data_IF_257705378779
#
_entry.id   IF_257705378779
#
_cell.length_a   1.000
_cell.length_b   1.000
_cell.length_c   1.000
_cell.angle_alpha   90.00
_cell.angle_beta   90.00
_cell.angle_gamma   90.00
#
_symmetry.space_group_name_H-M   'P 1'
#
loop_
_entity.id
_entity.type
_entity.pdbx_description
1 polymer ?
#
# COMPACT_ATOMS: atom_id res chain seq x y z
N UNK A 1 17.72 9.41 -6.37
CA UNK A 1 17.05 9.60 -7.20
C UNK A 1 15.10 9.11 -6.53
N UNK A 2 14.41 10.39 -6.27
CA UNK A 2 13.50 9.37 -5.52
C UNK A 2 12.59 8.64 -6.36
N UNK A 3 11.96 7.75 -5.52
CA UNK A 3 11.02 6.24 -6.08
C UNK A 3 9.56 7.33 -6.35
N UNK A 4 9.61 7.66 -5.26
CA UNK A 4 8.20 8.73 -5.69
C UNK A 4 8.03 9.72 -4.92
N UNK A 5 7.83 10.95 -5.46
CA UNK A 5 7.30 12.49 -5.54
C UNK A 5 6.22 12.78 -5.30
N UNK A 6 5.76 13.30 -4.21
CA UNK A 6 4.13 14.27 -4.34
C UNK A 6 4.38 15.56 -4.09
N UNK A 7 3.38 16.01 -5.13
CA UNK A 7 3.67 17.63 -5.09
C UNK A 7 2.00 18.43 -4.71
N UNK A 8 2.41 19.17 -3.30
CA UNK A 8 0.95 19.84 -3.07
C UNK A 8 -0.44 19.08 -3.92
N UNK A 9 -0.38 17.79 -3.39
CA UNK A 9 -1.71 16.99 -3.57
C UNK A 9 -2.93 16.98 -2.92
N UNK A 10 -3.84 17.99 -3.27
CA UNK A 10 -5.10 18.22 -2.82
C UNK A 10 -6.24 17.33 -3.12
N UNK A 11 -7.26 17.17 -2.06
CA UNK A 11 -8.11 16.34 -2.72
C UNK A 11 -9.57 16.79 -1.45
N UNK A 12 -10.32 17.12 -2.48
CA UNK A 12 -11.57 17.73 -1.72
C UNK A 12 -12.90 17.05 -2.41
N UNK A 13 -14.12 16.39 -1.91
CA UNK A 13 -15.16 16.05 -1.47
C UNK A 13 -16.49 17.11 -1.71
N UNK A 14 -17.06 17.49 -2.68
CA UNK A 14 -17.82 18.44 -2.65
C UNK A 14 -17.04 19.93 -2.19
N UNK A 15 -17.85 20.43 -0.67
CA UNK A 15 -17.06 21.59 -0.40
C UNK A 15 -16.41 20.93 0.59
N UNK A 16 -16.01 19.77 1.48
CA UNK A 16 -14.84 19.54 1.94
C UNK A 16 -13.64 19.19 1.82
N UNK A 17 -12.56 20.05 1.90
CA UNK A 17 -11.23 19.50 1.56
C UNK A 17 -10.42 18.87 3.11
N UNK A 18 -10.05 17.69 2.22
CA UNK A 18 -9.97 16.70 2.95
C UNK A 18 -8.22 15.96 2.76
N UNK A 19 -7.34 16.62 1.84
CA UNK A 19 -6.10 16.81 1.69
C UNK A 19 -5.85 18.12 1.30
N UNK A 20 -5.07 19.04 2.26
CA UNK A 20 -5.11 20.36 1.85
C UNK A 20 -3.49 20.72 1.16
N UNK A 21 -2.90 20.23 0.21
CA UNK A 21 -1.28 20.45 -0.46
C UNK A 21 0.02 19.32 0.66
N UNK A 22 0.05 18.04 0.10
CA UNK A 22 0.34 17.42 0.74
C UNK A 22 2.27 17.02 0.21
N UNK A 23 3.22 17.12 0.46
CA UNK A 23 4.28 17.07 -0.38
C UNK A 23 5.53 16.36 0.35
N UNK A 24 5.69 15.40 -0.16
CA UNK A 24 6.52 14.21 0.57
C UNK A 24 7.31 13.54 -0.37
N UNK A 25 8.72 12.89 -0.50
CA UNK A 25 9.57 12.08 -1.40
C UNK A 25 10.15 11.07 -0.56
N UNK A 26 9.85 9.77 -1.50
CA UNK A 26 10.44 8.34 -0.82
C UNK A 26 11.49 8.18 -1.66
N UNK A 27 12.76 7.75 -1.52
CA UNK A 27 13.61 6.75 -1.77
C UNK A 27 13.57 5.51 -2.34
N UNK A 28 14.20 4.69 -3.25
CA UNK A 28 13.86 3.40 -3.35
C UNK A 28 14.28 2.53 -1.92
N UNK A 29 13.78 1.60 -1.60
CA UNK A 29 13.94 0.63 -0.84
C UNK A 29 13.10 1.45 1.15
N UNK A 30 13.07 2.58 0.70
CA UNK A 30 12.71 3.44 1.82
C UNK A 30 10.73 2.77 2.80
N UNK A 31 10.61 2.60 3.42
CA UNK A 31 9.34 2.22 4.38
C UNK A 31 8.62 3.60 5.03
N UNK A 32 7.38 4.17 4.81
CA UNK A 32 7.12 5.08 5.33
C UNK A 32 6.12 4.86 5.81
N UNK A 33 5.74 5.19 7.30
CA UNK A 33 4.73 4.85 7.96
C UNK A 33 3.93 6.24 8.65
N UNK A 34 2.47 6.20 8.05
CA UNK A 34 1.34 7.49 7.77
C UNK A 34 0.51 6.92 9.18
N UNK A 35 0.38 7.75 10.56
CA UNK A 35 -0.03 7.85 11.40
C UNK A 35 -0.78 9.09 11.42
N UNK A 36 -1.75 9.24 12.86
CA UNK A 36 -2.50 10.19 12.48
C UNK A 36 -4.09 10.04 13.16
N UNK A 37 -4.55 10.84 13.64
CA UNK A 37 -6.10 10.77 13.96
C UNK A 37 -7.25 9.93 12.76
N UNK A 38 -8.26 9.66 13.32
CA UNK A 38 -9.74 8.93 12.28
C UNK A 38 -9.95 10.27 11.65
N UNK A 39 -10.20 10.16 10.09
CA UNK A 39 -10.90 11.37 9.23
C UNK A 39 -9.64 12.45 9.14
N UNK A 40 -8.03 12.54 9.53
CA UNK A 40 -6.94 13.26 9.31
C UNK A 40 -6.23 13.33 7.68
N UNK A 41 -7.47 11.87 6.80
CA UNK A 41 -6.91 12.15 5.09
C UNK A 41 -5.78 11.15 4.83
N UNK A 42 -5.28 10.28 6.27
CA UNK A 42 -4.41 8.85 5.61
C UNK A 42 -5.23 7.78 4.19
N UNK A 43 -5.89 7.30 4.91
CA UNK A 43 -6.76 6.73 3.77
C UNK A 43 -7.27 7.46 2.26
N UNK A 44 -7.56 8.88 2.58
CA UNK A 44 -7.80 9.52 1.32
C UNK A 44 -5.96 9.61 0.32
N UNK A 45 -5.26 10.27 1.40
CA UNK A 45 -3.95 10.14 0.40
C UNK A 45 -3.39 8.68 0.32
N UNK A 46 -3.84 7.74 0.57
CA UNK A 46 -3.25 6.40 0.19
C UNK A 46 -4.16 6.17 -1.26
N UNK A 47 -5.61 6.12 -1.13
CA UNK A 47 -6.59 6.03 -2.22
C UNK A 47 -6.02 7.09 -3.34
N UNK A 48 -5.43 8.33 -3.37
CA UNK A 48 -5.17 9.48 -4.34
C UNK A 48 -3.78 8.51 -4.96
N UNK A 49 -2.81 7.95 -4.21
CA UNK A 49 -1.85 7.56 -4.54
C UNK A 49 -2.15 6.43 -5.38
N UNK A 50 -2.71 5.25 -5.10
CA UNK A 50 -2.97 4.22 -5.90
C UNK A 50 -4.36 4.36 -7.16
N UNK A 51 -5.08 5.71 -7.25
CA UNK A 51 -5.44 6.06 -8.42
C UNK A 51 -7.02 5.62 -7.85
N UNK A 52 -7.21 4.85 -6.78
CA UNK A 52 -8.86 4.74 -6.72
C UNK A 52 -9.54 5.86 -6.18
N UNK A 53 -8.80 7.10 -5.62
CA UNK A 53 -9.44 8.36 -5.72
C UNK A 53 -8.88 9.28 -6.63
N UNK A 54 -9.26 9.99 -7.63
CA UNK A 54 -8.51 11.00 -8.12
C UNK A 54 -8.33 12.34 -7.35
N UNK A 55 -6.79 12.91 -6.97
CA UNK A 55 -6.89 14.06 -6.84
C UNK A 55 -7.66 15.22 -6.83
N UNK A 56 -7.76 16.57 -6.63
CA UNK A 56 -8.10 17.52 -6.78
C UNK A 56 -7.11 18.46 -7.88
N UNK A 57 -5.82 18.30 -7.60
CA UNK A 57 -4.92 18.84 -7.83
C UNK A 57 -3.83 18.78 -7.15
N UNK A 58 -2.37 18.54 -7.97
CA UNK A 58 -0.98 18.35 -6.79
C UNK A 58 -0.62 17.70 -8.49
N UNK A 59 0.72 16.88 -8.03
CA UNK A 59 1.70 16.10 -8.93
C UNK A 59 2.23 14.99 -8.08
N UNK A 60 2.23 13.71 -8.93
CA UNK A 60 2.64 12.59 -8.38
C UNK A 60 3.56 11.76 -9.29
N UNK A 61 4.95 11.78 -9.33
CA UNK A 61 5.81 10.92 -10.01
C UNK A 61 6.41 10.25 -9.41
N UNK A 62 6.82 8.97 -10.29
CA UNK A 62 7.07 7.42 -9.99
C UNK A 62 8.30 7.19 -10.68
N UNK A 63 9.78 7.32 -10.10
CA UNK A 63 10.65 6.80 -11.29
C UNK A 63 10.93 8.01 -12.16
N UNK A 64 10.73 9.33 -11.72
CA UNK A 64 11.60 10.62 -12.75
C UNK A 64 9.81 10.79 -13.28
N UNK A 65 9.10 9.44 -13.73
CA UNK A 65 7.67 10.09 -14.79
C UNK A 65 6.67 10.43 -13.66
N UNK A 66 6.06 11.77 -14.27
CA UNK A 66 4.84 12.41 -13.95
C UNK A 66 3.91 10.70 -14.38
N UNK A 67 3.44 10.58 -13.06
CA UNK A 67 2.37 9.66 -13.39
C UNK A 67 0.66 9.96 -13.22
N UNK A 68 0.55 10.91 -12.97
CA UNK A 68 -0.52 11.94 -12.60
C UNK A 68 0.14 13.74 -12.18
N UNK A 69 -1.17 14.35 -12.97
CA UNK A 69 -0.64 15.87 -12.74
C UNK A 69 -2.32 16.21 -13.23
N UNK A 70 -2.24 17.25 -12.47
CA UNK A 70 -3.63 18.07 -12.00
C UNK A 70 -3.43 19.07 -11.53
N UNK A 71 -3.68 20.55 -12.39
CA UNK A 71 -4.29 21.62 -11.82
C UNK A 71 -5.85 22.30 -11.91
N UNK A 72 -6.22 23.26 -10.62
CA UNK A 72 -7.31 23.54 -10.50
C UNK A 72 -7.96 24.15 -11.96
N UNK A 73 -8.93 23.38 -11.62
CA UNK A 73 -9.96 23.45 -12.87
C UNK A 73 -9.99 23.01 -14.10
N UNK A 74 -8.70 21.66 -13.89
CA UNK A 74 -8.32 21.03 -15.73
C UNK A 74 -8.48 19.85 -15.10
N UNK A 75 -8.95 19.47 -16.40
CA UNK A 75 -8.74 17.77 -16.50
C UNK A 75 -7.73 16.56 -15.52
N UNK A 76 -7.53 16.21 -14.97
CA UNK A 76 -6.28 15.53 -14.59
C UNK A 76 -5.56 14.79 -16.00
N UNK A 77 -4.60 14.76 -15.60
CA UNK A 77 -3.64 13.66 -16.89
C UNK A 77 -3.09 12.63 -16.00
N UNK A 78 -3.68 11.36 -16.27
CA UNK A 78 -3.22 10.82 -15.42
C UNK A 78 -2.43 9.42 -16.86
N UNK A 79 -1.26 8.76 -16.60
CA UNK A 79 -0.74 8.07 -17.19
C UNK A 79 -1.39 6.40 -17.15
N UNK A 80 -1.95 5.99 -17.97
CA UNK A 80 -2.29 4.72 -18.65
C UNK A 80 -1.98 3.55 -17.48
N UNK A 81 -0.46 3.05 -17.09
CA UNK A 81 0.10 1.88 -16.75
C UNK A 81 0.67 2.58 -15.47
N UNK A 82 0.31 3.45 -14.79
CA UNK A 82 0.52 3.70 -13.32
C UNK A 82 0.10 3.14 -12.58
N UNK A 83 -1.28 1.90 -12.45
CA UNK A 83 -1.86 1.33 -11.60
C UNK A 83 -0.96 -0.62 -11.41
N UNK A 84 0.36 -0.11 -12.78
CA UNK A 84 1.08 -1.48 -12.49
C UNK A 84 2.49 -1.26 -11.62
N UNK A 85 2.04 0.38 -11.36
CA UNK A 85 3.32 0.55 -10.40
C UNK A 85 3.15 0.52 -9.10
N UNK A 86 1.95 0.85 -8.45
CA UNK A 86 1.29 0.47 -7.37
C UNK A 86 0.80 -0.54 -7.31
N UNK A 87 1.00 -1.19 -5.95
CA UNK A 87 -0.04 -2.33 -5.29
C UNK A 87 -0.53 -1.38 -3.63
N UNK A 88 -1.84 -2.20 -3.61
CA UNK A 88 -2.33 -1.76 -2.41
C UNK A 88 -3.09 -2.98 -1.82
N UNK A 89 -2.95 -2.82 -0.55
CA UNK A 89 -3.40 -4.06 -0.07
C UNK A 89 -4.52 -3.45 1.25
N UNK A 90 -5.42 -3.81 1.69
CA UNK A 90 -6.73 -3.27 1.86
C UNK A 90 -6.96 -3.72 3.48
N UNK A 91 -7.44 -2.59 4.45
CA UNK A 91 -7.88 -3.00 5.80
C UNK A 91 -8.83 -4.33 5.69
N UNK A 92 -9.91 -4.36 4.61
CA UNK A 92 -10.53 -5.56 4.68
C UNK A 92 -9.94 -6.65 3.69
N UNK A 93 -9.48 -7.84 3.66
CA UNK A 93 -8.99 -8.55 2.63
C UNK A 93 -9.04 -8.33 1.21
N UNK A 94 -10.64 -8.27 0.92
CA UNK A 94 -11.04 -7.87 -0.45
C UNK A 94 -11.48 -9.29 -1.30
N UNK A 95 -10.99 -10.57 -0.88
CA UNK A 95 -10.82 -12.12 -1.86
C UNK A 95 -11.77 -12.02 -1.98
N UNK A 96 -11.86 -12.96 -3.50
CA UNK A 96 -12.36 -13.12 -4.29
C UNK A 96 -12.97 -14.46 -3.66
N UNK A 97 -14.10 -14.64 -2.98
CA UNK A 97 -14.52 -15.36 -2.43
C UNK A 97 -15.00 -17.46 -3.20
N UNK A 98 -15.35 -16.84 -4.74
CA UNK A 98 -15.27 -17.92 -5.40
C UNK A 98 -14.11 -18.59 -6.04
N UNK A 99 -12.79 -18.12 -5.97
CA UNK A 99 -11.80 -18.55 -6.16
C UNK A 99 -10.78 -18.79 -4.53
N UNK A 100 -10.11 -19.91 -4.97
CA UNK A 100 -8.50 -20.67 -3.98
C UNK A 100 -8.17 -19.85 -3.92
N UNK A 101 -6.87 -19.62 -2.56
CA UNK A 101 -5.88 -18.77 -2.13
C UNK A 101 -5.13 -18.90 -4.03
N UNK A 102 -4.43 -19.96 -4.59
CA UNK A 102 -3.60 -19.83 -5.62
C UNK A 102 -4.51 -19.12 -6.94
N UNK A 103 -6.01 -19.75 -6.94
CA UNK A 103 -6.57 -18.93 -7.71
C UNK A 103 -6.77 -17.04 -7.63
N UNK A 104 -7.05 -16.67 -6.33
CA UNK A 104 -6.93 -15.36 -6.28
C UNK A 104 -5.71 -14.63 -6.51
N UNK A 105 -4.21 -15.12 -6.23
CA UNK A 105 -3.24 -14.32 -6.34
C UNK A 105 -3.06 -14.38 -8.23
N UNK A 106 -3.34 -15.75 -8.92
CA UNK A 106 -3.17 -15.93 -10.18
C UNK A 106 -3.78 -14.90 -11.13
N UNK A 107 -5.58 -14.40 -10.76
CA UNK A 107 -6.33 -14.06 -11.77
C UNK A 107 -5.96 -12.52 -12.45
N UNK A 108 -5.24 -11.61 -11.48
CA UNK A 108 -5.03 -10.73 -12.29
C UNK A 108 -3.80 -10.40 -13.18
N UNK A 109 -2.63 -11.75 -12.98
CA UNK A 109 -1.34 -11.98 -13.47
C UNK A 109 -1.75 -12.58 -15.54
N UNK A 110 -2.90 -13.50 -15.18
CA UNK A 110 -3.37 -14.23 -15.89
C UNK A 110 -4.12 -13.15 -16.81
N UNK A 111 -5.01 -12.72 -16.24
CA UNK A 111 -5.99 -10.96 -17.15
C UNK A 111 -4.65 -10.17 -17.73
N UNK A 112 -3.61 -9.86 -17.31
CA UNK A 112 -2.37 -8.89 -17.58
C UNK A 112 -1.70 -9.55 -18.94
N UNK A 113 -1.54 -11.41 -18.83
CA UNK A 113 -0.66 -12.12 -19.66
C UNK A 113 -1.66 -11.86 -21.10
N UNK A 114 -3.00 -11.79 -20.84
CA UNK A 114 -3.89 -12.07 -22.18
C UNK A 114 -3.67 -11.15 -23.20
N UNK A 115 -2.79 -9.74 -22.71
CA UNK A 115 -2.64 -8.90 -23.41
C UNK A 115 -1.16 -8.59 -24.05
N UNK A 116 -0.38 -9.83 -23.75
CA UNK A 116 0.72 -10.45 -24.50
C UNK A 116 0.72 -10.70 -26.26
N UNK A 117 2.16 -10.37 -27.13
CA UNK A 117 1.66 -10.68 -28.36
C UNK A 117 1.88 -12.26 -28.61
N UNK A 118 2.66 -12.86 -27.70
CA UNK A 118 2.91 -13.96 -27.61
C UNK A 118 1.92 -15.04 -26.80
N UNK A 119 0.72 -14.72 -26.30
CA UNK A 119 0.16 -15.49 -25.35
C UNK A 119 -0.65 -16.52 -26.24
N UNK A 120 -1.31 -16.61 -27.44
CA UNK A 120 -1.69 -17.39 -27.78
C UNK A 120 -1.11 -18.47 -28.31
N UNK A 121 0.38 -18.32 -28.38
CA UNK A 121 1.27 -19.35 -28.96
C UNK A 121 1.68 -20.46 -27.18
N UNK A 122 1.89 -19.39 -26.76
CA UNK A 122 3.27 -19.86 -25.53
C UNK A 122 1.85 -19.97 -23.81
N UNK A 123 0.99 -20.10 -24.27
CA UNK A 123 -0.28 -19.75 -22.83
C UNK A 123 0.09 -20.68 -21.94
N UNK A 124 0.35 -22.22 -21.95
CA UNK A 124 0.47 -22.99 -21.30
C UNK A 124 1.87 -22.50 -20.46
N UNK A 125 2.84 -22.11 -21.07
CA UNK A 125 4.15 -22.03 -20.76
C UNK A 125 3.94 -20.87 -19.70
N UNK A 126 3.10 -19.44 -19.90
CA UNK A 126 2.91 -18.23 -19.13
C UNK A 126 2.05 -18.91 -17.98
N UNK A 127 1.02 -19.67 -17.75
CA UNK A 127 0.55 -20.17 -16.82
C UNK A 127 1.18 -20.48 -15.81
N UNK A 128 2.13 -21.34 -16.31
CA UNK A 128 2.98 -22.22 -15.75
C UNK A 128 3.53 -21.12 -14.89
N UNK A 129 4.41 -20.61 -15.26
CA UNK A 129 5.42 -19.27 -14.90
C UNK A 129 4.74 -18.28 -13.80
N UNK A 130 3.13 -17.81 -14.21
CA UNK A 130 2.29 -17.55 -12.96
C UNK A 130 2.25 -18.34 -12.10
N UNK A 131 1.76 -19.46 -12.14
CA UNK A 131 2.11 -20.68 -11.08
C UNK A 131 2.70 -20.60 -10.05
N UNK A 132 4.47 -20.82 -10.58
CA UNK A 132 5.51 -20.94 -10.35
C UNK A 132 5.33 -19.90 -9.40
N UNK A 133 5.57 -18.72 -9.97
CA UNK A 133 5.71 -17.01 -9.46
C UNK A 133 4.24 -17.57 -7.77
N UNK A 134 3.49 -17.68 -8.13
CA UNK A 134 2.38 -18.02 -6.82
C UNK A 134 2.50 -18.66 -5.59
N UNK A 135 3.20 -19.74 -6.36
CA UNK A 135 3.69 -20.88 -4.95
C UNK A 135 4.82 -20.02 -4.81
N UNK A 136 5.90 -19.58 -5.14
CA UNK A 136 6.93 -19.16 -4.47
C UNK A 136 6.22 -17.55 -3.29
N UNK A 137 5.74 -17.17 -3.48
CA UNK A 137 4.99 -15.89 -2.92
C UNK A 137 4.31 -16.25 -1.77
N UNK A 138 3.53 -17.75 -2.04
CA UNK A 138 2.90 -18.17 -0.97
C UNK A 138 3.90 -18.94 0.22
N UNK A 139 5.10 -19.14 -0.37
CA UNK A 139 5.84 -19.75 0.20
C UNK A 139 6.50 -18.86 1.41
N UNK A 140 7.14 -17.52 1.22
CA UNK A 140 7.24 -16.47 1.27
C UNK A 140 6.45 -15.93 2.88
N UNK A 141 5.25 -15.76 2.10
CA UNK A 141 3.87 -15.93 3.38
C UNK A 141 3.32 -16.44 3.90
N UNK A 142 4.25 -18.04 4.18
CA UNK A 142 3.69 -18.96 5.09
C UNK A 142 2.52 -19.76 4.53
N UNK A 143 1.54 -19.73 3.11
CA UNK A 143 1.06 -19.96 2.98
C UNK A 143 0.84 -21.26 2.33
N UNK A 144 1.43 -22.09 1.57
CA UNK A 144 1.87 -22.51 0.77
C UNK A 144 0.84 -23.85 0.98
N UNK A 145 0.79 -24.07 2.08
CA UNK A 145 -0.17 -25.82 2.18
C UNK A 145 -1.54 -25.33 1.80
N UNK A 146 -2.00 -24.33 2.40
CA UNK A 146 -3.20 -23.50 2.15
C UNK A 146 -3.69 -23.44 0.76
N UNK A 147 -2.94 -22.88 -0.37
CA UNK A 147 -2.82 -22.60 -1.90
C UNK A 147 -4.22 -22.89 -2.29
N UNK A 148 -4.79 -24.35 -2.06
CA UNK A 148 -6.57 -24.67 -2.53
C UNK A 148 -7.18 -24.62 -1.61
N UNK A 149 -6.74 -23.73 -0.48
CA UNK A 149 -8.23 -23.36 0.08
C UNK A 149 -9.03 -22.06 0.13
N UNK A 150 -10.18 -21.74 0.07
CA UNK A 150 -10.74 -20.63 0.13
C UNK A 150 -11.12 -19.90 0.93
N UNK A 151 -11.31 -18.68 1.15
CA UNK A 151 -11.22 -17.17 1.80
C UNK A 151 -11.89 -17.83 3.09
N UNK A 152 -12.99 -18.36 2.76
CA UNK A 152 -13.87 -18.67 4.09
C UNK A 152 -13.35 -20.02 5.16
N UNK A 153 -12.32 -20.73 4.72
CA UNK A 153 -11.46 -21.78 5.50
C UNK A 153 -10.12 -21.13 6.04
N UNK A 154 -9.98 -20.09 5.88
CA UNK A 154 -8.77 -19.17 6.25
C UNK A 154 -9.08 -18.35 7.87
N UNK A 155 -8.34 -17.96 8.42
CA UNK A 155 -8.40 -17.25 9.38
C UNK A 155 -7.85 -15.79 8.95
N UNK A 156 -8.38 -14.37 9.96
CA UNK A 156 -8.23 -13.08 9.58
C UNK A 156 -7.14 -12.74 8.96
N UNK A 157 -5.90 -13.38 9.41
CA UNK A 157 -4.71 -13.19 9.53
C UNK A 157 -3.89 -13.83 8.19
N UNK A 158 -4.72 -15.07 7.79
CA UNK A 158 -4.48 -16.00 7.02
C UNK A 158 -5.18 -15.64 5.43
N UNK A 159 -5.73 -14.63 5.72
CA UNK A 159 -6.84 -13.81 4.67
C UNK A 159 -6.29 -12.34 4.62
N UNK A 160 -5.36 -11.93 5.44
CA UNK A 160 -4.56 -10.91 4.68
C UNK A 160 -3.68 -11.01 4.27
N UNK A 161 -3.15 -11.98 4.91
CA UNK A 161 -1.42 -12.82 3.96
C UNK A 161 -1.82 -13.53 2.73
N UNK A 162 -3.30 -14.00 2.26
CA UNK A 162 -3.36 -14.00 1.00
C UNK A 162 -3.76 -12.57 -0.04
N UNK A 163 -4.33 -11.57 0.74
CA UNK A 163 -4.51 -10.09 0.41
C UNK A 163 -3.00 -9.64 -0.16
N UNK A 164 -1.91 -9.47 0.83
CA UNK A 164 -0.51 -9.35 0.81
C UNK A 164 -0.13 -9.90 -0.50
N UNK A 165 -0.05 -11.57 -0.58
CA UNK A 165 0.32 -12.20 -1.42
C UNK A 165 -0.18 -11.97 -2.96
N UNK A 166 -1.49 -11.98 -2.80
CA UNK A 166 -1.82 -11.10 -4.40
C UNK A 166 -1.23 -9.42 -4.91
N UNK A 167 -1.40 -8.39 -4.09
CA UNK A 167 -0.64 -7.50 -4.31
C UNK A 167 0.84 -7.53 -4.65
N UNK A 168 1.69 -8.93 -4.05
CA UNK A 168 3.05 -8.98 -4.77
C UNK A 168 2.92 -9.51 -6.21
N UNK A 169 1.60 -10.27 -6.72
CA UNK A 169 1.84 -11.19 -7.91
C UNK A 169 2.42 -10.15 -9.08
N UNK A 170 1.56 -8.70 -9.10
CA UNK A 170 2.05 -7.77 -10.29
C UNK A 170 3.32 -7.16 -10.20
N UNK A 171 4.31 -7.53 -8.72
CA UNK A 171 5.59 -6.90 -8.49
C UNK A 171 5.63 -5.33 -8.74
N UNK A 172 4.54 -5.12 -7.86
CA UNK A 172 4.51 -3.31 -7.82
C UNK A 172 5.89 -2.66 -7.39
N UNK A 173 6.35 -1.30 -7.94
CA UNK A 173 7.06 -0.58 -7.55
C UNK A 173 6.97 -0.09 -6.24
N UNK A 174 5.96 0.67 -5.79
CA UNK A 174 5.25 0.95 -4.15
C UNK A 174 4.64 -0.12 -4.03
N UNK A 175 4.58 -0.55 -2.65
CA UNK A 175 3.76 -1.21 -2.17
C UNK A 175 2.70 -0.58 -0.86
N UNK A 176 1.80 -0.31 -1.05
CA UNK A 176 0.89 0.61 0.15
C UNK A 176 0.16 -0.34 1.11
N UNK A 177 0.16 -0.02 2.26
CA UNK A 177 -0.49 -1.06 3.22
C UNK A 177 -2.14 0.31 3.64
N UNK A 178 -3.07 -0.43 3.50
CA UNK A 178 -4.53 0.26 4.45
C UNK A 178 -4.65 -0.07 5.79
N UNK A 179 -4.20 0.15 6.50
CA UNK A 179 -4.45 -0.44 8.10
C UNK A 179 -4.65 -2.05 8.00
N UNK A 180 -3.35 -2.63 7.74
CA UNK A 180 -3.45 -4.02 7.41
C UNK A 180 -4.09 -4.87 8.35
N UNK A 181 -3.73 -4.28 9.47
CA UNK A 181 -4.27 -5.20 11.15
C UNK A 181 -4.83 -4.79 11.65
N UNK A 182 -5.94 -3.80 11.37
CA UNK A 182 -7.20 -3.19 12.11
C UNK A 182 -8.24 -3.86 12.18
N UNK A 183 -8.70 -4.98 10.65
CA UNK A 183 -9.64 -5.77 10.74
C UNK A 183 -9.27 -7.14 11.70
N UNK A 184 -8.28 -7.16 12.47
CA UNK A 184 -7.73 -8.32 13.14
C UNK A 184 -7.74 -8.82 14.96
N UNK A 185 -7.83 -9.86 15.21
CA UNK A 185 -7.32 -10.06 16.28
C UNK A 185 -6.32 -9.86 17.23
N UNK A 186 -5.80 -9.64 18.42
CA UNK A 186 -4.87 -9.04 18.11
C UNK A 186 -3.67 -10.12 18.72
N UNK A 187 -4.00 -11.83 18.32
CA UNK A 187 -2.85 -12.55 18.43
C UNK A 187 -2.45 -12.91 17.12
N UNK A 188 -3.24 -12.84 16.16
CA UNK A 188 -3.10 -12.42 14.80
C UNK A 188 -2.55 -11.58 14.15
N UNK A 189 -2.31 -10.20 14.61
CA UNK A 189 -1.67 -9.17 13.96
C UNK A 189 -0.09 -9.29 13.68
N UNK A 190 0.51 -10.39 14.97
CA UNK A 190 2.21 -10.40 15.16
C UNK A 190 2.59 -10.95 13.64
N UNK A 191 1.72 -11.95 13.18
CA UNK A 191 1.73 -12.96 11.78
C UNK A 191 1.77 -11.95 10.67
N UNK A 192 0.82 -10.70 10.74
CA UNK A 192 1.04 -10.03 9.62
C UNK A 192 2.28 -8.78 9.68
N UNK A 193 2.32 -8.50 10.73
CA UNK A 193 3.45 -7.05 10.79
C UNK A 193 4.69 -8.21 10.97
N UNK A 194 4.80 -9.62 10.74
CA UNK A 194 6.57 -10.10 10.52
C UNK A 194 6.43 -10.12 9.07
N UNK A 195 5.37 -10.99 8.54
CA UNK A 195 5.61 -10.53 6.84
C UNK A 195 5.64 -9.39 6.52
N UNK A 196 4.96 -8.18 6.36
CA UNK A 196 5.90 -6.87 6.27
C UNK A 196 6.69 -6.63 5.95
N UNK A 197 7.68 -6.99 8.15
CA UNK A 197 8.54 -6.77 7.95
C UNK A 197 9.62 -7.36 7.42
N UNK A 198 9.41 -8.45 7.00
CA UNK A 198 10.37 -9.44 5.95
C UNK A 198 10.33 -8.86 4.41
N UNK A 199 8.73 -8.32 4.33
CA UNK A 199 9.11 -7.67 2.83
C UNK A 199 10.42 -6.18 2.73
N UNK A 200 10.37 -6.04 4.34
CA UNK A 200 11.16 -4.73 4.30
C UNK A 200 12.70 -4.55 3.95
N UNK A 201 12.88 -5.99 3.77
CA UNK A 201 14.33 -6.80 4.12
C UNK A 201 14.70 -7.38 2.50
N UNK A 202 13.66 -7.03 1.56
CA UNK A 202 14.35 -7.50 0.54
C UNK A 202 13.84 -6.10 -0.37
N UNK A 203 14.63 -4.77 0.32
CA UNK A 203 14.97 -3.48 -0.55
C UNK A 203 13.19 -3.08 -1.00
N UNK A 204 12.33 -3.13 -0.77
CA UNK A 204 10.52 -3.11 -1.07
C UNK A 204 10.65 -1.74 -0.73
N UNK A 205 9.89 -0.70 -1.47
CA UNK A 205 9.26 0.78 -1.46
C UNK A 205 8.08 0.16 -0.88
N UNK A 206 7.69 1.11 0.49
CA UNK A 206 6.48 0.90 0.91
C UNK A 206 5.85 2.25 1.46
N UNK A 207 4.40 1.87 1.50
CA UNK A 207 3.66 3.01 2.32
C UNK A 207 2.53 2.43 3.29
N UNK A 208 2.43 2.60 4.55
CA UNK A 208 1.87 1.88 5.26
C UNK A 208 1.05 2.80 6.53
N UNK A 209 -0.67 2.54 6.09
CA UNK A 209 -1.05 3.49 6.98
C UNK A 209 -1.31 2.25 7.90
N UNK A 210 -0.86 2.69 9.27
CA UNK A 210 -1.24 2.21 10.75
C UNK A 210 -1.61 2.81 12.10
N UNK A 211 -2.15 2.28 12.64
CA UNK A 211 -2.27 2.90 14.45
C UNK A 211 -1.45 2.00 15.40
N UNK A 212 -0.60 0.96 14.61
CA UNK A 212 0.61 0.45 15.27
C UNK A 212 1.58 1.39 15.66
N UNK A 213 1.89 1.62 16.90
CA UNK A 213 3.02 3.00 16.88
C UNK A 213 4.14 2.20 16.65
N UNK A 214 4.41 0.98 18.08
CA UNK A 214 5.36 0.13 17.99
C UNK A 214 5.92 -0.16 16.77
N UNK A 215 4.76 -0.75 15.96
CA UNK A 215 5.67 -1.16 14.57
C UNK A 215 5.80 -0.13 13.95
N UNK A 216 4.96 0.83 14.04
CA UNK A 216 5.69 2.36 12.69
C UNK A 216 7.17 2.29 13.31
N UNK A 217 7.23 2.88 14.68
CA UNK A 217 8.54 3.16 14.82
C UNK A 217 9.78 1.86 14.49
N UNK A 218 9.30 0.72 14.21
CA UNK A 218 10.30 -0.59 14.26
C UNK A 218 10.85 -0.93 12.58
N UNK A 219 9.71 -0.17 11.89
CA UNK A 219 9.79 -0.65 10.42
C UNK A 219 10.07 0.34 9.68
N UNK A 220 10.00 1.99 9.72
CA UNK A 220 10.15 2.55 9.22
C UNK A 220 11.34 3.25 8.83
N UNK A 221 11.51 3.60 8.10
CA UNK A 221 12.57 4.85 7.99
C UNK A 221 12.83 6.18 7.88
N UNK A 222 10.71 6.51 7.66
CA UNK A 222 10.40 7.61 7.73
C UNK A 222 9.10 7.56 8.33
N UNK A 223 8.82 8.69 9.01
CA UNK A 223 7.15 8.75 10.03
C UNK A 223 6.45 9.69 9.12
N UNK A 224 5.00 9.82 9.11
CA UNK A 224 4.76 11.13 8.51
C UNK A 224 3.40 11.39 9.67
N UNK A 225 3.49 12.05 10.26
CA UNK A 225 2.22 12.34 10.78
C UNK A 225 0.96 13.36 10.55
N UNK A 226 -0.43 12.87 9.83
CA UNK A 226 -1.34 13.55 9.01
C UNK A 226 -2.57 13.86 9.86
N UNK A 227 -2.45 15.19 10.48
CA UNK A 227 -3.55 15.72 11.05
C UNK A 227 -4.51 16.87 9.84
N UNK A 228 -6.08 16.75 10.20
CA UNK A 228 -6.67 17.72 9.21
C UNK A 228 -6.31 18.22 8.35
N UNK A 229 -6.06 17.23 7.68
CA UNK A 229 -5.56 17.35 5.88
C UNK A 229 -4.03 18.00 5.64
N UNK A 230 -3.12 17.87 6.56
CA UNK A 230 -1.71 18.28 6.44
C UNK A 230 -0.68 17.73 6.56
N UNK A 231 0.42 17.59 6.75
CA UNK A 231 1.34 17.17 7.26
C UNK A 231 1.97 17.77 7.98
N UNK A 232 1.57 17.28 10.01
CA UNK A 232 1.76 18.20 11.06
C UNK A 232 3.44 17.87 11.29
N UNK A 233 4.08 16.61 10.99
CA UNK A 233 5.23 16.33 11.56
C UNK A 233 6.18 15.61 10.17
N UNK A 234 6.85 15.24 9.73
CA UNK A 234 7.68 14.31 8.70
C UNK A 234 8.60 14.19 9.24
N UNK A 235 9.63 13.03 9.58
CA UNK A 235 11.06 12.55 9.94
C UNK A 235 11.68 11.74 10.24
N UNK A 236 12.51 10.84 11.04
CA UNK A 236 13.04 9.71 11.34
C UNK A 236 11.81 9.18 12.22
N UNK A 237 11.87 7.73 12.37
CA UNK A 237 11.21 7.80 13.64
C UNK A 237 11.73 8.39 15.20
N UNK A 238 13.15 8.13 15.31
CA UNK A 238 13.69 8.50 16.50
C UNK A 238 13.18 10.34 16.24
N UNK A 239 12.78 11.52 16.17
CA UNK A 239 12.67 12.29 15.45
C UNK A 239 11.06 12.67 15.85
N UNK A 240 10.40 11.35 15.34
CA UNK A 240 8.99 11.79 15.74
C UNK A 240 8.63 11.17 16.81
N UNK A 241 8.78 10.05 17.28
CA UNK A 241 8.47 9.45 18.54
C UNK A 241 9.11 9.39 19.72
N UNK A 242 9.93 10.11 19.73
CA UNK A 242 11.14 10.27 21.04
C UNK A 242 11.53 11.69 21.13
N UNK A 243 11.36 12.58 20.27
CA UNK A 243 11.30 13.70 20.31
C UNK A 243 10.36 14.82 19.59
N UNK A 244 8.84 14.42 20.43
CA UNK A 244 7.50 15.40 18.91
C UNK A 244 7.74 17.37 19.40
N UNK A 245 8.42 17.64 18.51
CA UNK A 245 8.30 19.06 18.45
C UNK A 245 7.16 19.84 18.11
N UNK A 246 5.81 18.74 17.70
CA UNK A 246 4.55 19.33 17.40
C UNK A 246 3.68 18.90 18.46
N UNK A 247 3.22 20.41 19.20
CA UNK A 247 1.92 19.84 20.56
C UNK A 247 1.04 18.85 19.44
N UNK A 248 0.11 18.59 18.75
CA UNK A 248 -1.13 18.46 18.14
C UNK A 248 -0.16 16.48 17.88
N UNK A 249 1.32 16.64 17.39
CA UNK A 249 1.80 14.92 17.26
C UNK A 249 1.71 14.50 19.01
N UNK A 250 2.60 15.32 19.78
CA UNK A 250 2.94 14.81 21.65
C UNK A 250 1.51 14.46 22.24
N UNK A 251 0.58 15.21 21.74
CA UNK A 251 -0.78 14.97 22.48
C UNK A 251 -1.40 13.31 21.82
N UNK A 252 -1.17 13.31 20.37
CA UNK A 252 -1.89 11.99 19.74
C UNK A 252 -0.75 10.70 20.45
N UNK A 253 0.46 11.02 20.47
CA UNK A 253 1.36 9.92 21.42
C UNK A 253 1.13 9.74 22.56
N UNK A 254 0.47 10.68 23.32
CA UNK A 254 0.46 10.75 24.83
C UNK A 254 -1.31 10.40 24.96
N UNK A 255 -1.90 9.59 24.38
CA UNK A 255 -3.62 9.50 24.25
C UNK A 255 -3.39 7.75 23.49
N UNK A 256 -2.11 7.23 22.79
CA UNK A 256 -2.34 5.87 22.64
C UNK A 256 -0.74 4.96 23.45
#
# INVERSE_FOLDING_TARGET
MAQLEVKNLKKSFGDVEVLKGVDFSLEKGEVLSIIGSSGGGKTTLLRCLNFLEIASSGDIVIEGETVFEAKDGEEPKINANVQEKMGLVFQQFNLFPQYSVIGNLMLAPKLHAKKRPDFKQNKKEIYKEIEEKAENILKVTGLIQKKDAYPYQLSGGQQQRVAIARALMLAPKILCFDEPTSALDPELTGEVLKVIKELKNSDRTMIIVTHELAFARNVSDKVMFIADGVIEAFGTPEEIFDNPENSKLANFLGAN
#
